data_IF_319643082915
#
_entry.id   IF_319643082915
#
_cell.length_a   1.000
_cell.length_b   1.000
_cell.length_c   1.000
_cell.angle_alpha   90.00
_cell.angle_beta   90.00
_cell.angle_gamma   90.00
#
_symmetry.space_group_name_H-M   'P 1'
#
loop_
_entity.id
_entity.type
_entity.pdbx_description
1 polymer ?
#
# COMPACT_ATOMS: atom_id res chain seq x y z
N UNK A 1 1.79 -7.76 22.14
CA UNK A 1 2.10 -8.67 20.79
C UNK A 1 1.49 -7.35 19.72
N UNK A 2 2.68 -6.86 19.40
CA UNK A 2 2.39 -5.83 18.19
C UNK A 2 4.07 -5.88 17.21
N UNK A 3 3.44 -6.76 16.16
CA UNK A 3 4.19 -6.76 14.77
C UNK A 3 3.64 -6.58 13.60
N UNK A 4 2.00 -6.41 13.76
CA UNK A 4 1.07 -7.12 13.02
C UNK A 4 0.39 -5.39 12.68
N UNK A 5 1.05 -4.23 12.74
CA UNK A 5 -0.22 -3.25 12.70
C UNK A 5 0.13 -2.71 11.50
N UNK A 6 0.92 -2.21 10.87
CA UNK A 6 1.47 -1.68 9.69
C UNK A 6 0.71 -2.24 8.57
N UNK A 7 0.74 -3.38 8.32
CA UNK A 7 0.05 -4.20 7.45
C UNK A 7 -1.69 -3.61 7.27
N UNK A 8 -2.49 -3.87 8.37
CA UNK A 8 -3.49 -3.67 8.66
C UNK A 8 -4.11 -2.21 8.23
N UNK A 9 -3.34 -1.32 8.93
CA UNK A 9 -3.56 0.41 8.58
C UNK A 9 -3.19 0.58 7.33
N UNK A 10 -1.84 0.14 6.55
CA UNK A 10 -1.70 0.20 5.38
C UNK A 10 -3.16 -0.29 4.29
N UNK A 11 -3.62 -1.34 4.84
CA UNK A 11 -4.88 -1.85 3.85
C UNK A 11 -6.42 -0.99 4.08
N UNK A 12 -6.16 -0.26 5.14
CA UNK A 12 -7.44 0.23 5.51
C UNK A 12 -7.37 1.78 4.80
N UNK A 13 -5.84 2.34 4.87
CA UNK A 13 -5.62 3.49 4.19
C UNK A 13 -5.86 3.29 2.36
N UNK A 14 -5.24 2.23 2.13
CA UNK A 14 -5.98 2.03 0.84
C UNK A 14 -7.39 1.91 0.24
N UNK A 15 -7.84 1.34 1.00
CA UNK A 15 -9.48 1.21 1.10
C UNK A 15 -10.18 2.46 1.45
N UNK A 16 -10.01 3.25 2.29
CA UNK A 16 -10.60 4.38 2.69
C UNK A 16 -10.27 5.51 2.14
N UNK A 17 -8.98 6.05 1.79
CA UNK A 17 -8.46 7.15 1.12
C UNK A 17 -8.12 6.80 -0.25
N UNK A 18 -7.41 5.60 -0.66
CA UNK A 18 -7.61 5.35 -2.36
C UNK A 18 -8.88 4.82 -2.98
N UNK A 19 -9.79 4.77 -1.93
CA UNK A 19 -11.21 3.88 -2.36
C UNK A 19 -10.97 2.22 -3.31
N UNK A 20 -10.09 1.98 -2.60
CA UNK A 20 -9.76 0.09 -3.50
C UNK A 20 -9.97 -0.89 -3.17
N UNK A 21 -10.97 -1.51 -4.01
CA UNK A 21 -11.23 -2.45 -3.46
C UNK A 21 -10.37 -3.95 -2.73
N UNK A 22 -10.99 -5.20 -2.25
CA UNK A 22 -10.36 -5.84 -2.11
C UNK A 22 -9.76 -6.41 -2.88
N UNK A 23 -10.33 -6.33 -4.13
CA UNK A 23 -10.44 -7.11 -5.52
C UNK A 23 -8.92 -6.29 -6.19
N UNK A 24 -9.13 -5.51 -6.03
CA UNK A 24 -7.90 -4.74 -6.87
C UNK A 24 -6.46 -5.17 -6.15
N UNK A 25 -6.37 -4.86 -4.68
CA UNK A 25 -5.55 -5.31 -3.97
C UNK A 25 -5.10 -6.69 -4.00
N UNK A 26 -5.96 -7.78 -4.38
CA UNK A 26 -5.91 -8.91 -4.57
C UNK A 26 -5.23 -9.31 -5.99
N UNK A 27 -5.39 -8.60 -7.20
CA UNK A 27 -4.86 -8.45 -8.41
C UNK A 27 -3.05 -8.25 -8.16
N UNK A 28 -2.85 -6.98 -7.24
CA UNK A 28 -1.44 -6.47 -7.34
C UNK A 28 -0.92 -7.48 -6.47
N UNK A 29 -1.06 -8.15 -4.77
CA UNK A 29 -1.05 -9.38 -4.76
C UNK A 29 -0.52 -10.47 -4.85
N UNK A 30 -1.66 -10.40 -6.13
CA UNK A 30 -1.53 -12.06 -6.27
C UNK A 30 -0.48 -12.61 -7.79
N UNK A 31 -0.33 -11.72 -8.70
CA UNK A 31 0.61 -10.75 -9.56
C UNK A 31 2.20 -10.63 -9.14
N UNK A 32 2.69 -10.60 -7.72
CA UNK A 32 3.74 -10.52 -7.69
C UNK A 32 4.73 -11.31 -7.31
N UNK A 33 5.40 -10.73 -8.79
CA UNK A 33 6.79 -11.55 -9.36
C UNK A 33 7.69 -12.32 -8.20
N UNK A 34 7.83 -11.47 -7.25
CA UNK A 34 8.78 -11.46 -6.15
C UNK A 34 8.53 -11.01 -5.17
N UNK A 35 9.13 -12.25 -3.98
CA UNK A 35 8.74 -12.26 -2.81
C UNK A 35 9.80 -10.35 -1.99
N UNK A 36 8.79 -9.39 -2.12
CA UNK A 36 9.45 -8.17 -1.82
C UNK A 36 9.24 -7.24 -2.52
N UNK A 37 8.62 -7.80 -4.04
CA UNK A 37 7.95 -6.42 -4.65
C UNK A 37 7.02 -5.67 -3.82
N UNK A 38 7.28 -4.17 -4.07
CA UNK A 38 6.47 -3.27 -3.23
C UNK A 38 5.16 -3.07 -3.94
N UNK A 39 4.21 -3.18 -3.34
CA UNK A 39 2.35 -3.29 -3.28
C UNK A 39 2.54 -2.11 -4.48
N UNK A 40 2.82 -0.99 -3.77
CA UNK A 40 2.87 0.66 -4.10
C UNK A 40 3.43 0.33 -5.63
N UNK A 41 3.78 0.18 -6.36
CA UNK A 41 4.86 0.21 -7.20
C UNK A 41 3.67 -0.87 -8.04
N UNK A 42 2.92 -2.23 -8.07
CA UNK A 42 2.57 -3.19 -8.77
C UNK A 42 1.14 -3.04 -8.96
N UNK A 43 0.17 -1.50 -8.03
CA UNK A 43 -0.76 -0.81 -8.09
C UNK A 43 -0.61 -0.29 -9.38
N UNK A 44 0.37 0.83 -9.22
CA UNK A 44 0.58 1.78 -10.33
C UNK A 44 0.99 0.85 -11.76
N UNK A 45 1.33 -0.36 -11.62
CA UNK A 45 2.19 -1.23 -13.12
C UNK A 45 0.41 -1.61 -13.44
N UNK A 46 -0.25 -2.14 -12.84
CA UNK A 46 -1.87 -2.65 -13.40
C UNK A 46 -2.79 -1.59 -13.74
N UNK A 47 -2.27 -0.57 -13.62
CA UNK A 47 -3.31 0.65 -13.82
C UNK A 47 -4.80 0.98 -12.64
N UNK A 48 -4.30 0.10 -11.72
CA UNK A 48 -5.37 0.17 -10.36
C UNK A 48 -5.44 1.73 -9.98
N UNK A 49 -4.20 2.27 -9.69
CA UNK A 49 -4.06 3.66 -9.09
C UNK A 49 -3.14 4.78 -10.38
N UNK A 50 -3.95 6.01 -9.64
CA UNK A 50 -2.93 6.86 -10.59
C UNK A 50 -1.43 7.37 -9.88
N UNK A 51 -0.62 7.97 -10.55
CA UNK A 51 0.52 8.78 -10.07
C UNK A 51 0.56 9.76 -8.85
N UNK A 52 -0.67 10.43 -8.54
CA UNK A 52 -0.65 10.86 -7.55
C UNK A 52 -1.61 10.24 -6.30
N UNK A 53 -2.01 8.94 -6.66
CA UNK A 53 -2.62 8.03 -4.89
C UNK A 53 -1.35 7.58 -5.07
N UNK A 54 -0.37 6.81 -5.92
CA UNK A 54 0.86 6.41 -6.04
C UNK A 54 1.41 7.03 -5.05
N UNK A 55 2.13 8.64 -5.33
CA UNK A 55 2.48 9.44 -4.65
C UNK A 55 1.90 9.43 -2.98
N UNK A 56 0.58 9.54 -2.46
CA UNK A 56 0.19 9.55 -1.64
C UNK A 56 0.57 8.18 -0.68
N UNK A 57 0.73 7.06 -0.84
CA UNK A 57 1.38 5.77 -0.40
C UNK A 57 2.02 6.12 0.16
N UNK A 58 3.17 7.27 -1.30
CA UNK A 58 4.66 6.74 -0.66
C UNK A 58 4.92 7.54 0.98
N UNK A 59 3.92 8.95 0.63
CA UNK A 59 3.78 10.27 1.79
C UNK A 59 3.40 9.06 2.69
N UNK A 60 2.41 8.80 2.92
CA UNK A 60 1.94 7.71 3.82
C UNK A 60 2.68 6.88 4.53
N UNK A 61 3.53 6.03 3.99
CA UNK A 61 4.72 4.98 4.10
C UNK A 61 5.47 6.10 4.82
N UNK A 62 5.98 6.62 4.46
CA UNK A 62 7.14 8.04 4.88
C UNK A 62 6.37 8.09 6.18
N UNK A 63 5.61 9.06 6.25
CA UNK A 63 4.86 9.17 7.76
C UNK A 63 4.43 8.08 8.78
N UNK A 64 4.27 6.83 8.39
CA UNK A 64 4.68 6.11 9.52
C UNK A 64 6.21 5.52 9.87
N UNK A 65 7.04 5.70 9.17
CA UNK A 65 8.95 5.56 9.46
C UNK A 65 8.80 6.59 10.31
N UNK A 66 8.73 7.72 10.13
CA UNK A 66 8.82 9.30 10.84
C UNK A 66 8.10 8.99 11.94
N UNK A 67 6.81 8.29 12.39
CA UNK A 67 6.19 8.27 13.73
C UNK A 67 6.77 7.14 14.80
N UNK A 68 7.73 6.21 14.12
CA UNK A 68 8.51 5.17 15.22
C UNK A 68 9.75 5.63 15.27
N UNK A 69 10.48 7.22 15.18
CA UNK A 69 11.15 7.28 16.01
C UNK A 69 11.25 8.74 16.18
N UNK A 70 10.98 9.16 17.41
CA UNK A 70 10.81 10.43 17.77
C UNK A 70 12.32 10.82 18.50
#
# INVERSE_FOLDING_TARGET
MENHSISNEFTQFLQQELSLSSDDLAVAINNRRQPGDPIPMLLWQYGLISRGQLQRIWDWLDAQIQFQFP
#
